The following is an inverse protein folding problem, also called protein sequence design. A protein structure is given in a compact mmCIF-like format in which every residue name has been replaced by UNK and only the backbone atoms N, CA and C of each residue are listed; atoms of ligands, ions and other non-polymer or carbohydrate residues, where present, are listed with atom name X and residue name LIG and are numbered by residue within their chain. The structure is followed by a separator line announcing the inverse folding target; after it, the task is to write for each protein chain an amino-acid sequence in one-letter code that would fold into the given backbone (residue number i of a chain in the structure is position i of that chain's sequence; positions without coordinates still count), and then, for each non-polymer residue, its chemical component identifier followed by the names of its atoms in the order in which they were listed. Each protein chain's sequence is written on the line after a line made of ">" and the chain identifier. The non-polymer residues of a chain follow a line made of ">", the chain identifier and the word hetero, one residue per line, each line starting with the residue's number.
data_IF_624977421065
#
_entry.id   IF_624977421065
#
_cell.length_a   1.000
_cell.length_b   1.000
_cell.length_c   1.000
_cell.angle_alpha   90.00
_cell.angle_beta   90.00
_cell.angle_gamma   90.00
#
_symmetry.space_group_name_H-M   'P 1'
#
loop_
_entity.id
_entity.type
_entity.pdbx_description
1 polymer ?
#
# COMPACT_ATOMS: atom_id res chain seq x y z
N UNK A 1 -12.20 21.74 -1.31
CA UNK A 1 -12.77 21.13 -0.07
C UNK A 1 -11.53 19.44 -0.55
N UNK A 2 -11.19 19.12 0.96
CA UNK A 2 -10.20 18.00 0.77
C UNK A 2 -10.97 16.86 -0.12
N UNK A 3 -9.89 16.32 -0.69
CA UNK A 3 -10.32 14.84 -1.44
C UNK A 3 -10.71 13.81 -0.87
N UNK A 4 -11.92 13.51 -1.12
CA UNK A 4 -12.71 12.11 -0.42
C UNK A 4 -11.61 11.06 -0.63
N UNK A 5 -11.10 10.53 0.93
CA UNK A 5 -10.61 9.48 1.37
C UNK A 5 -10.81 8.21 0.74
N UNK A 6 -9.90 7.26 0.61
CA UNK A 6 -10.20 5.68 0.22
C UNK A 6 -11.03 5.01 1.37
N UNK A 7 -12.21 4.54 1.14
CA UNK A 7 -12.88 4.02 1.95
C UNK A 7 -13.55 1.97 1.05
N UNK A 8 -13.21 1.49 2.63
CA UNK A 8 -12.89 -0.41 1.68
C UNK A 8 -13.76 -0.88 2.95
N UNK A 9 -13.72 -2.39 2.32
CA UNK A 9 -14.54 -3.16 3.41
C UNK A 9 -13.73 -4.19 3.42
N UNK A 10 -13.28 -4.87 3.82
CA UNK A 10 -12.54 -6.18 4.57
C UNK A 10 -13.61 -7.24 4.53
N UNK A 11 -13.56 -8.60 3.80
CA UNK A 11 -13.93 -9.70 3.43
C UNK A 11 -13.50 -10.80 3.85
N UNK A 12 -12.05 -10.70 4.22
CA UNK A 12 -11.25 -12.07 4.83
C UNK A 12 -10.05 -11.69 4.68
N UNK A 13 -9.27 -10.93 5.64
CA UNK A 13 -7.50 -11.00 5.65
C UNK A 13 -7.33 -12.55 6.13
N UNK A 14 -6.98 -13.39 5.69
CA UNK A 14 -6.44 -15.00 6.22
C UNK A 14 -6.09 -15.35 4.93
N UNK A 15 -4.61 -14.54 4.68
CA UNK A 15 -3.03 -15.33 3.81
C UNK A 15 -3.38 -16.77 4.28
N UNK A 16 -2.64 -17.16 2.76
CA UNK A 16 -2.00 -18.82 3.61
C UNK A 16 -1.00 -18.40 3.94
N UNK A 17 -0.36 -19.03 4.79
CA UNK A 17 1.62 -18.82 5.63
C UNK A 17 2.08 -20.03 4.87
N UNK A 18 1.86 -20.36 4.22
CA UNK A 18 2.49 -21.91 3.64
C UNK A 18 2.60 -22.31 2.40
N UNK A 19 2.46 -21.37 1.70
CA UNK A 19 1.76 -21.39 -0.17
C UNK A 19 2.58 -20.41 -1.05
N UNK A 20 2.84 -20.50 -2.31
CA UNK A 20 2.79 -19.10 -2.88
C UNK A 20 1.52 -18.28 -3.07
N UNK A 21 2.01 -17.12 -3.12
CA UNK A 21 1.20 -15.99 -2.70
C UNK A 21 0.57 -15.71 -4.07
N UNK A 22 -0.28 -14.97 -4.57
CA UNK A 22 -0.40 -13.98 -5.79
C UNK A 22 -1.60 -12.88 -5.16
N UNK A 23 -1.40 -11.74 -5.56
CA UNK A 23 -2.13 -10.84 -5.32
C UNK A 23 -2.96 -9.87 -6.59
N UNK A 24 -3.84 -9.57 -6.71
CA UNK A 24 -4.58 -9.00 -7.57
C UNK A 24 -5.40 -7.58 -7.47
N UNK A 25 -5.23 -6.76 -8.34
CA UNK A 25 -6.42 -5.28 -8.45
C UNK A 25 -7.08 -5.88 -9.42
N UNK A 26 -8.33 -5.86 -9.21
CA UNK A 26 -9.11 -6.31 -10.70
C UNK A 26 -10.43 -4.64 -10.48
N UNK A 27 -11.00 -4.35 -11.28
CA UNK A 27 -11.58 -3.05 -11.33
C UNK A 27 -13.15 -4.10 -11.36
N UNK A 28 -13.97 -3.36 -11.66
CA UNK A 28 -15.65 -3.64 -11.32
C UNK A 28 -15.82 -4.74 -12.65
N UNK A 29 -15.63 -4.25 -13.24
CA UNK A 29 -15.99 -5.39 -14.84
C UNK A 29 -14.73 -7.00 -14.96
N UNK A 30 -13.91 -6.64 -13.53
CA UNK A 30 -13.08 -8.11 -13.23
C UNK A 30 -11.60 -7.93 -14.28
N UNK A 31 -11.41 -6.56 -15.40
CA UNK A 31 -9.84 -6.38 -15.57
C UNK A 31 -9.06 -6.42 -14.49
N UNK A 32 -7.62 -7.10 -14.71
CA UNK A 32 -7.04 -6.66 -13.47
C UNK A 32 -5.90 -5.49 -14.38
N UNK A 33 -6.11 -4.91 -12.88
CA UNK A 33 -5.21 -3.50 -12.73
C UNK A 33 -3.54 -3.64 -12.70
N UNK A 34 -3.11 -4.94 -12.06
CA UNK A 34 -2.41 -4.61 -11.33
C UNK A 34 -2.42 -6.55 -10.90
N UNK A 35 -0.72 -6.98 -10.57
CA UNK A 35 -0.76 -8.60 -9.66
C UNK A 35 0.97 -8.88 -9.74
N UNK A 36 0.86 -8.94 -8.01
CA UNK A 36 1.93 -9.20 -7.14
C UNK A 36 2.24 -10.72 -7.29
N UNK A 37 3.30 -11.79 -6.98
CA UNK A 37 3.69 -12.56 -6.62
C UNK A 37 4.57 -12.83 -5.82
N UNK A 38 4.56 -14.17 -4.76
CA UNK A 38 5.74 -14.00 -3.96
C UNK A 38 5.55 -15.65 -3.53
N UNK A 39 6.96 -15.66 -3.03
CA UNK A 39 7.14 -17.48 -2.86
C UNK A 39 6.77 -17.66 -1.32
N UNK A 40 6.08 -18.93 -1.28
CA UNK A 40 5.88 -19.46 0.02
C UNK A 40 7.25 -18.63 0.97
N UNK A 41 8.11 -19.14 0.80
CA UNK A 41 9.55 -18.96 1.58
C UNK A 41 9.90 -16.95 2.15
N UNK A 42 8.72 -16.30 1.64
CA UNK A 42 8.44 -14.61 1.49
C UNK A 42 8.08 -14.28 2.97
N UNK A 43 7.16 -15.43 3.74
CA UNK A 43 6.15 -15.40 4.53
C UNK A 43 6.78 -15.70 5.64
N UNK A 44 7.75 -14.81 6.57
CA UNK A 44 8.10 -14.86 7.88
C UNK A 44 7.45 -13.91 8.77
N UNK A 45 7.37 -14.44 9.96
CA UNK A 45 6.10 -13.70 11.40
C UNK A 45 6.87 -12.46 10.77
N UNK A 46 6.02 -11.26 11.01
CA UNK A 46 6.32 -9.50 11.38
C UNK A 46 8.16 -8.94 9.66
N UNK A 47 7.72 -10.49 9.08
CA UNK A 47 8.29 -9.50 7.71
C UNK A 47 7.69 -8.77 6.79
N UNK A 48 7.89 -7.73 5.92
CA UNK A 48 6.93 -7.37 4.95
C UNK A 48 7.67 -7.81 3.36
N UNK A 49 7.01 -7.96 2.36
CA UNK A 49 7.41 -8.13 1.46
C UNK A 49 6.96 -6.99 0.19
N UNK A 50 8.25 -6.62 -0.78
CA UNK A 50 7.82 -5.29 -1.62
C UNK A 50 8.35 -5.69 -2.65
N UNK A 51 8.17 -5.04 -3.95
CA UNK A 51 8.40 -5.51 -5.15
C UNK A 51 9.85 -5.02 -5.43
N UNK A 52 10.29 -5.87 -5.68
CA UNK A 52 12.17 -5.60 -6.40
C UNK A 52 12.25 -6.17 -8.34
N UNK A 53 12.44 -5.07 -9.06
CA UNK A 53 12.61 -3.90 -8.74
C UNK A 53 11.67 -2.96 -8.48
N UNK A 54 11.56 -1.81 -7.73
CA UNK A 54 10.40 -1.55 -7.19
C UNK A 54 9.10 -1.05 -7.87
N UNK A 55 7.88 -1.29 -7.30
CA UNK A 55 6.82 -1.31 -8.25
C UNK A 55 6.22 -1.74 -8.96
N UNK A 56 7.19 -2.76 -10.16
CA UNK A 56 7.46 -3.64 -11.62
C UNK A 56 8.11 -5.14 -11.16
N UNK A 57 8.48 -5.35 -10.14
CA UNK A 57 8.87 -6.63 -9.99
C UNK A 57 8.64 -7.58 -9.19
N UNK A 58 8.68 -8.81 -8.88
CA UNK A 58 8.25 -10.06 -8.10
C UNK A 58 8.39 -9.35 -6.42
N UNK A 59 7.20 -9.87 -5.38
CA UNK A 59 7.82 -9.63 -4.18
C UNK A 59 9.16 -10.49 -3.60
N UNK A 60 9.87 -9.46 -2.79
CA UNK A 60 10.86 -9.84 -2.24
C UNK A 60 10.94 -9.26 -0.77
N UNK A 61 11.86 -9.82 0.03
CA UNK A 61 11.22 -9.58 1.19
C UNK A 61 12.20 -7.90 1.64
N UNK A 62 11.57 -7.10 2.03
CA UNK A 62 11.89 -5.59 2.42
C UNK A 62 13.16 -5.50 2.51
N UNK A 63 13.48 -6.43 3.70
CA UNK A 63 14.77 -6.18 4.47
C UNK A 63 15.57 -6.30 3.37
N UNK A 64 15.70 -7.12 2.51
CA UNK A 64 16.96 -7.64 1.13
C UNK A 64 17.19 -6.10 -0.50
N UNK A 65 15.54 -5.78 -0.12
CA UNK A 65 15.71 -4.78 -1.58
C UNK A 65 15.70 -3.38 -0.64
N UNK A 66 15.16 -3.40 0.00
CA UNK A 66 15.82 -2.17 0.81
C UNK A 66 16.93 -1.95 1.91
N UNK A 67 18.18 -2.61 1.82
CA UNK A 67 19.01 -2.64 2.91
C UNK A 67 19.35 -1.06 3.80
N UNK A 68 19.32 0.01 3.28
CA UNK A 68 19.70 1.25 3.30
C UNK A 68 18.05 1.70 4.02
N UNK A 69 16.87 1.23 4.11
CA UNK A 69 15.61 1.84 4.53
C UNK A 69 14.96 2.68 3.56
N UNK A 70 15.03 2.60 2.50
CA UNK A 70 14.58 4.14 1.99
C UNK A 70 13.74 4.19 0.49
N UNK A 71 13.34 3.88 0.76
CA UNK A 71 11.66 5.33 0.45
C UNK A 71 10.28 5.09 -0.22
N UNK A 72 10.00 3.96 -0.14
CA UNK A 72 8.81 3.47 -0.26
C UNK A 72 7.56 2.23 -0.06
N UNK A 73 7.80 2.46 1.37
CA UNK A 73 7.21 2.03 2.79
C UNK A 73 6.19 2.59 3.57
N UNK A 74 4.80 3.32 3.27
CA UNK A 74 4.45 4.18 4.00
C UNK A 74 4.34 3.17 4.91
N UNK A 75 3.92 1.65 5.04
CA UNK A 75 3.58 1.59 6.06
C UNK A 75 4.69 0.99 7.07
N UNK A 76 5.89 0.39 6.73
CA UNK A 76 6.83 0.13 7.74
C UNK A 76 8.05 1.22 7.65
N UNK A 77 8.95 0.80 8.46
CA UNK A 77 10.23 2.01 8.92
C UNK A 77 11.32 1.74 8.24
N UNK A 78 11.94 2.52 7.95
CA UNK A 78 13.59 1.65 7.07
C UNK A 78 14.10 0.56 7.79
N UNK A 79 14.18 -0.28 9.06
CA UNK A 79 14.43 -1.26 9.31
C UNK A 79 13.43 -2.44 9.06
N UNK A 80 12.30 -2.43 8.36
CA UNK A 80 11.17 -3.15 8.67
C UNK A 80 10.58 -3.39 9.81
N UNK A 81 10.16 -2.33 10.52
CA UNK A 81 9.43 -2.63 11.71
C UNK A 81 8.24 -1.85 11.73
N UNK A 82 7.25 -2.24 11.61
CA UNK A 82 6.02 -1.88 11.98
C UNK A 82 5.49 -0.07 12.85
N UNK A 83 4.61 0.91 11.71
CA UNK A 83 4.51 1.90 12.47
C UNK A 83 3.67 1.98 13.48
N UNK A 84 3.04 0.62 14.11
CA UNK A 84 2.32 0.92 15.50
C UNK A 84 3.94 0.91 16.48
N UNK A 85 5.17 0.72 16.13
CA UNK A 85 6.72 0.27 17.10
C UNK A 85 6.87 1.85 16.78
N UNK A 86 5.96 2.91 16.19
CA UNK A 86 6.68 4.22 15.93
C UNK A 86 8.13 4.77 15.66
N UNK A 87 8.77 3.76 14.84
CA UNK A 87 10.01 3.42 14.62
C UNK A 87 10.87 3.34 15.50
N UNK A 88 10.61 3.20 16.54
CA UNK A 88 11.19 3.54 18.03
C UNK A 88 12.69 2.22 17.77
N UNK A 89 13.44 2.36 17.15
CA UNK A 89 14.59 1.52 17.19
C UNK A 89 16.15 2.20 17.65
N UNK A 90 15.63 2.28 18.26
CA UNK A 90 16.57 2.86 19.94
C UNK A 90 17.56 4.06 19.29
N UNK A 91 17.32 4.43 17.47
CA UNK A 91 17.96 6.02 16.94
C UNK A 91 17.27 7.20 17.45
N UNK A 92 16.79 7.47 18.42
CA UNK A 92 15.92 8.70 18.62
C UNK A 92 16.35 10.40 18.15
N UNK A 93 16.38 10.30 16.61
CA UNK A 93 16.08 11.34 16.19
C UNK A 93 14.77 11.67 15.56
N UNK A 94 13.98 12.09 16.50
CA UNK A 94 12.88 12.72 15.82
C UNK A 94 12.74 14.16 15.20
N UNK A 95 13.34 14.11 14.13
CA UNK A 95 12.55 15.32 12.66
C UNK A 95 11.37 15.66 13.46
N UNK A 96 11.70 17.52 13.36
CA UNK A 96 9.93 18.01 14.29
C UNK A 96 9.55 17.80 12.89
N UNK A 97 8.34 17.94 13.22
CA UNK A 97 7.05 18.36 12.13
C UNK A 97 7.16 19.59 12.66
N UNK A 98 7.27 20.60 12.37
CA UNK A 98 6.71 22.07 12.04
C UNK A 98 5.97 22.28 11.25
N UNK A 99 4.66 22.73 12.50
CA UNK A 99 3.14 23.37 11.21
C UNK A 99 3.47 24.35 10.65
N UNK A 100 3.35 24.07 9.06
CA UNK A 100 2.93 25.53 8.29
C UNK A 100 1.18 25.54 8.28
N UNK A 101 0.61 26.46 8.68
CA UNK A 101 -0.51 26.83 8.48
C UNK A 101 -0.13 27.68 7.60
N UNK A 102 -1.17 27.09 6.27
CA UNK A 102 -1.26 28.08 5.00
C UNK A 102 -3.15 28.36 5.41
N UNK A 103 -3.36 29.88 5.20
CA UNK A 103 -4.27 30.80 5.00
C UNK A 103 -5.03 30.21 3.66
N UNK A 104 -6.44 30.17 4.09
CA UNK A 104 -7.64 30.47 3.72
C UNK A 104 -7.40 31.04 2.02
N UNK A 105 -8.39 29.51 1.38
CA UNK A 105 -8.97 29.79 0.25
C UNK A 105 -10.41 29.08 0.21
N UNK A 106 -11.33 30.10 0.06
CA UNK A 106 -12.50 29.64 0.10
C UNK A 106 -13.06 29.64 -1.59
N UNK A 107 -12.60 28.76 -2.19
CA UNK A 107 -12.90 28.43 -3.56
C UNK A 107 -14.07 26.87 -3.59
N UNK A 108 -15.04 27.34 -3.48
CA UNK A 108 -15.53 26.13 -3.85
C UNK A 108 -15.52 25.35 -4.84
N UNK A 109 -14.65 24.96 -5.24
CA UNK A 109 -14.39 24.36 -6.19
C UNK A 109 -14.60 22.56 -6.18
N UNK A 110 -15.88 22.41 -7.15
CA UNK A 110 -16.11 20.79 -7.14
C UNK A 110 -14.82 19.93 -7.06
N UNK A 111 -14.75 19.27 -5.87
CA UNK A 111 -13.06 18.48 -6.21
C UNK A 111 -12.92 17.66 -7.37
N UNK A 112 -11.23 18.20 -7.24
CA UNK A 112 -11.56 17.14 -8.82
C UNK A 112 -12.08 15.92 -9.16
N UNK A 113 -12.63 15.61 -10.25
CA UNK A 113 -13.16 14.08 -10.86
C UNK A 113 -11.91 13.37 -10.45
N UNK A 114 -11.46 12.14 -9.81
CA UNK A 114 -11.02 11.21 -10.36
C UNK A 114 -11.32 10.32 -11.50
N UNK A 115 -10.17 9.82 -11.71
CA UNK A 115 -9.86 9.18 -13.37
C UNK A 115 -10.01 7.30 -12.90
N UNK A 116 -10.90 6.27 -13.50
CA UNK A 116 -10.41 4.99 -13.07
C UNK A 116 -8.62 4.67 -13.65
N UNK A 117 -8.41 3.68 -12.58
CA UNK A 117 -6.89 3.82 -12.85
C UNK A 117 -6.37 2.96 -14.40
N UNK A 118 -5.99 2.89 -15.29
CA UNK A 118 -5.28 2.30 -16.33
C UNK A 118 -4.78 1.60 -15.54
N UNK A 119 -4.03 0.17 -16.20
CA UNK A 119 -2.92 -1.12 -16.24
C UNK A 119 -1.95 -0.37 -15.79
N UNK A 120 -1.83 -1.27 -14.55
CA UNK A 120 -0.45 -0.41 -13.77
C UNK A 120 -0.14 0.36 -13.03
N UNK A 121 -1.22 1.66 -13.44
CA UNK A 121 -1.36 2.82 -12.63
C UNK A 121 -2.10 2.88 -10.88
N UNK A 122 -2.21 2.10 -10.47
CA UNK A 122 -2.50 1.40 -9.13
C UNK A 122 -1.63 -0.33 -9.06
N UNK A 123 -1.11 0.10 -8.02
CA UNK A 123 0.16 -1.72 -8.12
C UNK A 123 0.30 -1.51 -6.75
N UNK A 124 -0.21 -3.02 -6.25
CA UNK A 124 0.38 -3.48 -5.21
C UNK A 124 1.86 -3.04 -4.70
N UNK A 125 2.33 -2.54 -4.01
CA UNK A 125 3.76 -2.30 -3.67
C UNK A 125 4.29 -3.38 -2.69
N UNK A 126 3.64 -3.16 -1.64
CA UNK A 126 4.09 -4.32 -0.53
C UNK A 126 3.39 -5.09 0.40
N UNK A 127 3.49 -6.03 0.93
CA UNK A 127 2.41 -6.85 1.81
C UNK A 127 3.09 -6.96 3.05
N UNK A 128 2.21 -7.33 4.16
CA UNK A 128 2.62 -8.24 5.40
C UNK A 128 1.68 -8.91 5.76
N UNK A 129 1.87 -10.20 5.63
CA UNK A 129 1.06 -11.86 5.40
C UNK A 129 1.26 -11.94 6.38
N UNK A 130 1.94 -12.27 7.62
CA UNK A 130 2.72 -12.83 8.22
C UNK A 130 2.67 -11.69 9.71
N UNK A 131 1.50 -11.25 10.43
CA UNK A 131 1.77 -10.39 11.60
C UNK A 131 2.85 -10.45 12.46
N UNK A 132 2.96 -9.79 13.57
CA UNK A 132 3.99 -10.13 14.59
C UNK A 132 2.89 -10.44 15.89
N UNK A 133 2.80 -11.73 16.27
CA UNK A 133 2.10 -12.16 17.45
C UNK A 133 1.93 -11.36 18.67
N UNK A 134 1.21 -11.14 19.66
CA UNK A 134 0.05 -11.64 19.44
C UNK A 134 -1.14 -11.34 18.80
N UNK A 135 -0.99 -10.47 17.96
CA UNK A 135 -1.62 -8.98 17.69
C UNK A 135 -0.84 -9.41 15.94
N UNK A 136 -1.74 -10.32 15.14
CA UNK A 136 -1.81 -10.34 14.41
C UNK A 136 -3.04 -9.61 13.24
N UNK A 137 -2.60 -8.36 13.75
CA UNK A 137 -3.42 -6.91 13.18
C UNK A 137 -3.12 -6.35 12.38
N UNK A 138 -1.73 -6.48 12.56
CA UNK A 138 -0.45 -5.78 11.85
C UNK A 138 -0.11 -6.49 10.12
N UNK A 139 -0.95 -7.34 9.88
CA UNK A 139 -0.98 -7.65 8.52
C UNK A 139 -1.11 -6.54 7.62
N UNK A 140 -1.32 -5.98 6.57
CA UNK A 140 -1.38 -5.13 5.69
C UNK A 140 -1.49 -5.07 4.34
N UNK A 141 -1.61 -4.63 3.11
CA UNK A 141 -1.55 -4.24 1.82
C UNK A 141 -1.26 -3.04 1.54
N UNK A 142 -0.06 -3.07 1.05
CA UNK A 142 -0.49 -1.37 0.16
C UNK A 142 -0.28 -1.42 -0.88
N UNK A 143 -1.24 -0.24 -1.23
CA UNK A 143 -1.50 0.26 -2.63
C UNK A 143 -0.10 1.75 -3.15
N UNK A 144 -0.08 1.80 -4.30
CA UNK A 144 0.42 3.16 -4.68
C UNK A 144 0.22 3.34 -6.39
N UNK A 145 -0.24 4.84 -6.21
CA UNK A 145 -1.41 5.13 -7.19
C UNK A 145 0.40 5.77 -7.73
N UNK A 146 0.63 5.22 -9.06
CA UNK A 146 1.60 5.25 -10.15
C UNK A 146 1.27 6.82 -10.72
N UNK A 147 0.11 6.81 -11.16
CA UNK A 147 -0.03 8.04 -12.12
C UNK A 147 -0.08 9.24 -11.29
N UNK A 148 0.10 10.34 -12.36
CA UNK A 148 0.13 11.87 -12.22
C UNK A 148 -0.75 12.81 -11.90
N UNK A 149 -2.20 11.56 -11.87
CA UNK A 149 -3.18 12.38 -11.64
C UNK A 149 -3.91 11.65 -10.10
N UNK A 150 -5.08 12.29 -9.67
CA UNK A 150 -5.31 11.45 -8.80
C UNK A 150 -6.65 9.76 -9.47
N UNK A 151 -6.40 8.63 -8.68
CA UNK A 151 -7.34 7.69 -9.20
C UNK A 151 -8.47 7.46 -7.92
N UNK A 152 -9.31 7.35 -9.28
CA UNK A 152 -10.54 6.77 -8.34
C UNK A 152 -10.44 4.77 -7.87
N UNK A 153 -10.77 4.75 -6.94
CA UNK A 153 -11.14 3.15 -6.07
C UNK A 153 -12.33 3.10 -6.20
N UNK A 154 -13.23 3.39 -5.86
CA UNK A 154 -14.62 2.96 -6.08
C UNK A 154 -14.64 1.55 -6.89
N UNK A 155 -15.27 0.62 -6.47
CA UNK A 155 -15.57 -0.68 -7.22
C UNK A 155 -14.27 -1.56 -7.64
N UNK A 156 -13.03 -1.46 -7.49
CA UNK A 156 -12.13 -1.98 -7.29
C UNK A 156 -11.81 -2.85 -6.04
N UNK A 157 -11.23 -4.38 -6.40
CA UNK A 157 -11.38 -5.46 -5.60
C UNK A 157 -9.58 -5.72 -5.77
N UNK A 158 -9.24 -6.57 -4.61
CA UNK A 158 -8.11 -6.85 -3.91
C UNK A 158 -8.56 -8.25 -3.75
N UNK A 159 -7.59 -9.09 -4.71
CA UNK A 159 -7.67 -10.92 -4.53
C UNK A 159 -6.56 -11.29 -4.07
N UNK A 160 -6.36 -12.44 -3.06
CA UNK A 160 -5.43 -13.25 -3.04
C UNK A 160 -5.54 -14.50 -3.00
N UNK A 161 -4.63 -15.80 -3.60
CA UNK A 161 -4.69 -16.52 -3.49
C UNK A 161 -5.61 -17.54 -1.95
N UNK A 162 -6.11 -18.70 -2.24
CA UNK A 162 -6.15 -19.26 -1.30
C UNK A 162 -6.38 -20.94 -1.87
N UNK A 163 -5.53 -21.61 -1.25
CA UNK A 163 -5.27 -22.79 -2.04
C UNK A 163 -4.78 -22.40 -3.61
N UNK A 164 -5.78 -23.53 -4.18
CA UNK A 164 -5.75 -23.03 -5.81
C UNK A 164 -6.80 -22.13 -6.54
N UNK A 165 -7.55 -21.07 -5.43
CA UNK A 165 -7.91 -20.12 -5.92
C UNK A 165 -7.62 -18.74 -5.63
N UNK A 166 -7.83 -17.98 -6.39
CA UNK A 166 -8.39 -16.35 -6.07
C UNK A 166 -9.29 -16.26 -5.71
N UNK A 167 -9.40 -15.37 -4.31
CA UNK A 167 -10.54 -14.61 -3.18
C UNK A 167 -10.49 -13.44 -3.30
N UNK A 168 -11.87 -12.56 -3.08
CA UNK A 168 -11.36 -11.24 -2.98
C UNK A 168 -11.55 -11.17 -0.95
N UNK A 169 -10.34 -10.30 -1.07
CA UNK A 169 -10.20 -9.66 0.56
C UNK A 169 -10.64 -8.80 0.60
N UNK A 170 -10.43 -7.62 0.06
CA UNK A 170 -11.13 -6.04 0.15
C UNK A 170 -11.62 -5.54 -1.02
N UNK A 171 -12.72 -4.83 -0.95
CA UNK A 171 -12.96 -4.28 -1.95
C UNK A 171 -13.18 -2.68 -1.56
N UNK A 172 -12.69 -1.63 -2.14
CA UNK A 172 -13.05 -0.51 -2.37
C UNK A 172 -13.76 0.15 -2.98
N UNK A 173 -14.94 0.57 -1.81
CA UNK A 173 -16.24 1.28 -1.80
C UNK A 173 -16.38 2.37 -2.16
N UNK A 174 -15.31 3.54 -2.14
CA UNK A 174 -15.07 5.08 -2.36
C UNK A 174 -13.91 5.55 -2.34
N UNK A 175 -14.05 6.88 -2.71
CA UNK A 175 -12.70 7.60 -2.76
C UNK A 175 -11.77 7.81 -4.07
N UNK A 176 -10.59 8.72 -3.75
CA UNK A 176 -9.65 8.73 -4.79
C UNK A 176 -8.41 8.36 -3.77
N UNK A 177 -7.36 7.71 -4.36
CA UNK A 177 -5.76 8.15 -3.87
C UNK A 177 -5.47 9.13 -5.07
N UNK A 178 -4.86 10.14 -4.64
CA UNK A 178 -4.11 11.50 -4.62
C UNK A 178 -2.95 11.10 -5.78
N UNK A 179 -2.49 11.55 -6.74
CA UNK A 179 -1.08 11.66 -7.48
C UNK A 179 0.11 11.31 -6.58
N UNK A 180 0.89 9.80 -7.11
CA UNK A 180 2.04 9.60 -6.96
C UNK A 180 1.74 9.34 -5.66
N UNK A 181 0.65 8.87 -4.32
CA UNK A 181 0.89 8.54 -2.97
C UNK A 181 0.33 7.22 -2.86
N UNK A 182 -0.08 6.53 -1.29
CA UNK A 182 -0.14 5.01 -1.31
C UNK A 182 -0.96 5.24 -0.38
N UNK A 183 -1.87 3.78 -0.05
CA UNK A 183 -2.18 3.84 1.08
C UNK A 183 -2.10 2.40 1.24
N UNK A 184 -1.96 2.46 2.62
CA UNK A 184 -1.76 0.73 3.50
C UNK A 184 -3.36 0.25 3.90
N UNK A 185 -3.93 -0.63 3.36
CA UNK A 185 -4.94 -1.03 4.23
C UNK A 185 -4.41 -2.42 5.57
N UNK A 186 -5.05 -2.16 6.31
CA UNK A 186 -4.75 -3.41 7.86
C UNK A 186 -6.18 -4.28 8.20
N UNK A 187 -5.30 -5.42 8.25
CA UNK A 187 -6.53 -6.43 8.55
C UNK A 187 -8.17 -6.14 9.65
N UNK A 188 -7.48 -5.08 10.53
CA UNK A 188 -8.51 -4.74 11.23
C UNK A 188 -9.21 -3.65 10.63
N UNK A 189 -9.01 -3.02 9.94
CA UNK A 189 -9.90 -2.41 9.53
C UNK A 189 -9.37 -0.73 9.20
N UNK A 190 -8.31 -0.99 9.78
CA UNK A 190 -7.86 0.87 9.93
C UNK A 190 -7.33 0.77 8.28
N UNK A 191 -6.87 2.00 8.24
CA UNK A 191 -5.97 2.58 6.92
C UNK A 191 -4.78 3.88 7.34
N UNK A 192 -3.86 3.86 6.94
CA UNK A 192 -3.05 4.84 6.96
C UNK A 192 -2.55 5.24 5.46
N UNK A 193 -3.02 6.55 5.20
CA UNK A 193 -2.78 7.40 4.19
C UNK A 193 -1.64 8.19 4.05
N UNK A 194 -0.91 7.80 3.21
CA UNK A 194 0.63 9.00 3.66
C UNK A 194 0.29 10.12 2.08
N UNK A 195 -0.57 11.57 2.50
CA UNK A 195 -0.86 12.54 1.64
C UNK A 195 0.90 13.21 1.15
N UNK A 196 1.64 12.84 1.27
CA UNK A 196 3.11 13.20 1.45
C UNK A 196 2.85 12.60 -0.23
N UNK A 197 3.22 13.83 -1.03
CA UNK A 197 3.84 12.93 -2.61
C UNK A 197 5.13 12.62 -2.39
N UNK A 198 4.63 11.20 -2.79
CA UNK A 198 5.86 10.13 -2.74
C UNK A 198 6.97 11.17 -3.47
N UNK A 199 8.15 11.37 -3.18
CA UNK A 199 9.35 12.34 -3.45
C UNK A 199 9.22 11.81 -5.35
N UNK A 200 9.06 12.49 -6.29
CA UNK A 200 9.23 11.38 -7.77
C UNK A 200 9.80 10.51 -7.95
N UNK A 201 9.91 9.15 -8.40
CA UNK A 201 10.37 8.24 -8.10
C UNK A 201 10.76 8.40 -9.36
N UNK A 202 12.40 8.90 -9.35
CA UNK A 202 12.68 9.09 -10.34
C UNK A 202 13.63 7.85 -10.90
N UNK A 203 13.87 7.93 -12.24
CA UNK A 203 14.11 6.48 -12.77
C UNK A 203 15.26 5.50 -12.58
N UNK A 204 16.14 6.72 -11.72
CA UNK A 204 17.58 6.16 -10.96
C UNK A 204 17.62 5.32 -9.96
N UNK A 205 16.14 5.49 -9.43
CA UNK A 205 15.87 4.91 -8.21
C UNK A 205 15.42 3.32 -8.95
N UNK A 206 15.73 3.24 -9.52
CA UNK A 206 14.78 1.87 -10.05
C UNK A 206 15.48 0.61 -10.99
N UNK A 207 16.99 1.24 -10.98
CA UNK A 207 18.31 0.86 -11.73
C UNK A 207 19.02 -0.14 -11.06
#
# INVERSE_FOLDING_TARGET
>A
MPEPRPTFEIKAYAFSNSADIAFEIRDAAGVEIDRAFGAAALIDEGISATRSPQLTGPLAPHVEVSPTGAKLSPARCANGGTFAMSCNDGNGGMGGMGGMGGAGGMGGGMPPACDPPGVDELVINEVLIDGLAPEETTEFIELVNTAARPVAVAGLSIHSTSGASLRERVRLTGGCLPARSAIAIFRDGHSLSHPEELAPITYSDIS
#
